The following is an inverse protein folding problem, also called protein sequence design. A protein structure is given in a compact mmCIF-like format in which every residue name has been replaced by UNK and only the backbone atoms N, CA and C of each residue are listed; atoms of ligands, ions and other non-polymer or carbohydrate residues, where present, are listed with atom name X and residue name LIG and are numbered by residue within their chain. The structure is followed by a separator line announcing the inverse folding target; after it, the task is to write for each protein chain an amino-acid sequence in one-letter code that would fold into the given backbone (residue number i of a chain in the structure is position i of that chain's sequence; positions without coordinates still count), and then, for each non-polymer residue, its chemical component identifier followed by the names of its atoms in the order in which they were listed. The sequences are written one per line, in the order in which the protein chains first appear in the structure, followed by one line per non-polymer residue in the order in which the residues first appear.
data_IF_815123675143
#
_entry.id   IF_815123675143
#
_cell.length_a   1.000
_cell.length_b   1.000
_cell.length_c   1.000
_cell.angle_alpha   90.00
_cell.angle_beta   90.00
_cell.angle_gamma   90.00
#
_symmetry.space_group_name_H-M   'P 1'
#
loop_
_entity.id
_entity.type
_entity.pdbx_description
1 polymer ?
#
# COMPACT_ATOMS: atom_id res chain seq x y z
N UNK A 1 16.03 -7.87 7.75
CA UNK A 1 14.94 -7.99 7.61
C UNK A 1 13.94 -6.83 8.37
N UNK A 2 13.32 -5.67 7.65
CA UNK A 2 12.41 -4.90 7.98
C UNK A 2 10.70 -5.46 8.22
N UNK A 3 10.20 -4.47 8.75
CA UNK A 3 8.85 -4.85 9.11
C UNK A 3 7.92 -3.85 8.72
N UNK A 4 7.41 -4.30 7.60
CA UNK A 4 6.02 -3.66 6.36
C UNK A 4 5.40 -3.14 7.83
N UNK A 5 4.82 -2.29 8.31
CA UNK A 5 2.86 -2.08 8.95
C UNK A 5 2.32 -1.27 8.04
N UNK A 6 0.98 -1.40 8.34
CA UNK A 6 -0.04 -0.45 7.81
C UNK A 6 0.24 0.62 8.99
N UNK A 7 0.15 1.61 8.07
CA UNK A 7 0.33 3.30 8.44
C UNK A 7 -0.84 3.75 8.14
N UNK A 8 -2.14 3.59 7.41
CA UNK A 8 -3.24 3.70 6.79
C UNK A 8 -3.87 3.50 5.82
N UNK A 9 -5.09 3.20 5.32
CA UNK A 9 -5.85 2.78 4.21
C UNK A 9 -6.68 4.03 3.52
N UNK A 10 -6.22 4.84 3.29
CA UNK A 10 -6.81 6.07 2.74
C UNK A 10 -7.17 5.79 1.47
N UNK A 11 -8.98 6.27 1.06
CA UNK A 11 -8.80 6.61 -0.10
C UNK A 11 -7.95 7.51 -1.08
N UNK A 12 -8.43 7.78 -2.53
CA UNK A 12 -7.98 8.94 -3.26
C UNK A 12 -8.04 10.50 -3.23
N UNK A 13 -9.43 10.44 -1.97
CA UNK A 13 -10.11 11.66 -1.51
C UNK A 13 -9.92 12.39 -0.07
N UNK A 14 -9.11 10.89 0.52
CA UNK A 14 -8.78 11.28 1.73
C UNK A 14 -7.41 11.51 2.10
N UNK A 15 -6.67 11.14 0.62
CA UNK A 15 -5.30 10.92 0.84
C UNK A 15 -4.33 12.19 1.34
N UNK A 16 -4.00 12.28 2.03
CA UNK A 16 -3.40 13.49 2.20
C UNK A 16 -1.93 14.26 0.86
N UNK A 17 -1.74 15.54 0.88
CA UNK A 17 -0.85 15.91 -0.03
C UNK A 17 0.21 15.61 -0.32
N UNK A 18 1.25 15.06 1.13
CA UNK A 18 2.52 14.48 1.03
C UNK A 18 2.58 13.28 0.12
N UNK A 19 1.26 12.36 0.42
CA UNK A 19 1.30 10.65 -0.25
C UNK A 19 0.73 11.32 -1.62
N UNK A 20 -0.01 12.38 -2.55
CA UNK A 20 -0.85 12.08 -3.56
C UNK A 20 0.49 12.10 -4.84
N UNK A 21 1.61 12.81 -5.01
CA UNK A 21 2.43 12.75 -5.72
C UNK A 21 3.21 11.18 -5.65
N UNK A 22 3.04 10.62 -4.88
CA UNK A 22 3.63 9.15 -4.68
C UNK A 22 2.70 8.41 -5.56
N UNK A 23 1.40 8.42 -4.96
CA UNK A 23 0.10 8.00 -6.07
C UNK A 23 0.14 8.01 -6.98
N UNK A 24 -0.10 9.26 -7.52
CA UNK A 24 0.06 9.81 -8.85
C UNK A 24 1.09 9.02 -9.72
N UNK A 25 2.42 9.29 -9.06
CA UNK A 25 3.33 8.38 -10.09
C UNK A 25 3.39 7.16 -10.13
N UNK A 26 3.03 6.46 -9.16
CA UNK A 26 2.76 4.99 -9.16
C UNK A 26 1.51 4.26 -9.62
N UNK A 27 -0.17 4.91 -10.06
CA UNK A 27 -0.92 5.04 -10.77
C UNK A 27 0.04 5.05 -12.74
N UNK A 28 0.69 6.34 -12.74
CA UNK A 28 1.30 6.67 -13.92
C UNK A 28 1.79 5.90 -14.54
N UNK A 29 2.92 4.83 -13.62
CA UNK A 29 3.48 4.19 -13.91
C UNK A 29 3.08 2.72 -14.37
N UNK A 30 1.59 2.34 -13.17
CA UNK A 30 0.97 0.91 -13.63
C UNK A 30 0.27 1.33 -14.93
N UNK A 31 -0.07 2.47 -15.33
CA UNK A 31 -1.44 2.81 -16.23
C UNK A 31 -2.53 2.64 -16.03
N UNK A 32 -2.91 2.54 -14.63
CA UNK A 32 -4.07 2.51 -13.95
C UNK A 32 -5.09 3.63 -13.87
N UNK A 33 -6.10 3.34 -13.94
CA UNK A 33 -7.11 4.45 -13.65
C UNK A 33 -7.17 4.62 -12.30
N UNK A 34 -6.83 5.78 -11.89
CA UNK A 34 -7.24 6.14 -10.00
C UNK A 34 -8.53 6.42 -10.14
N UNK A 35 -9.48 5.54 -9.84
CA UNK A 35 -10.88 5.81 -9.23
C UNK A 35 -10.92 6.94 -7.68
N UNK A 36 -11.91 7.76 -7.74
CA UNK A 36 -11.97 8.37 -6.35
C UNK A 36 -12.19 7.63 -5.29
N UNK A 37 -12.77 6.42 -5.58
CA UNK A 37 -13.21 5.39 -4.51
C UNK A 37 -11.72 4.37 -4.35
N UNK A 38 -10.73 4.63 -5.05
CA UNK A 38 -9.59 4.01 -5.11
C UNK A 38 -8.91 4.06 -3.83
N UNK A 39 -8.96 2.74 -2.80
CA UNK A 39 -8.40 2.22 -1.47
C UNK A 39 -6.87 2.18 -2.15
N UNK A 40 -6.15 2.88 -0.87
CA UNK A 40 -4.77 3.44 -1.12
C UNK A 40 -4.17 2.91 0.73
N UNK A 41 -3.48 1.62 0.66
CA UNK A 41 -3.33 0.88 1.73
C UNK A 41 -1.35 2.02 1.75
N UNK A 42 -0.82 2.91 2.81
CA UNK A 42 0.34 3.44 3.02
C UNK A 42 0.72 2.27 3.84
N UNK A 43 2.02 1.85 3.27
CA UNK A 43 2.84 0.79 4.35
C UNK A 43 4.12 1.35 4.62
N UNK A 44 4.32 1.58 5.94
CA UNK A 44 5.30 2.27 6.40
C UNK A 44 6.29 0.90 6.81
N UNK A 45 7.90 1.31 6.13
CA UNK A 45 8.67 0.01 6.36
C UNK A 45 9.52 0.23 8.21
N UNK A 46 8.98 -0.40 9.47
CA UNK A 46 9.70 -0.07 10.30
C UNK A 46 11.43 -0.52 10.39
N UNK A 47 11.78 0.43 10.23
CA UNK A 47 13.50 0.67 10.80
C UNK A 47 13.96 1.18 9.28
N UNK A 48 13.32 1.71 8.63
CA UNK A 48 13.51 2.71 7.34
C UNK A 48 12.41 3.98 7.77
N UNK A 49 13.06 5.25 6.78
CA UNK A 49 11.97 5.95 6.51
C UNK A 49 11.07 6.18 5.33
N UNK A 50 11.29 4.85 4.45
CA UNK A 50 10.25 4.48 3.50
C UNK A 50 9.01 4.10 3.84
N UNK A 51 8.49 4.77 2.87
CA UNK A 51 6.73 4.66 2.71
C UNK A 51 6.63 4.04 1.32
N UNK A 52 5.74 3.05 1.40
CA UNK A 52 5.41 2.16 -0.19
C UNK A 52 3.96 2.63 -0.06
N UNK A 53 3.50 2.44 -1.22
CA UNK A 53 2.14 2.78 -1.67
C UNK A 53 1.38 1.62 -2.48
N UNK A 54 0.70 0.90 -1.82
CA UNK A 54 -0.38 -0.10 -2.57
C UNK A 54 -1.74 0.12 -2.76
N UNK A 55 -1.96 0.39 -3.95
CA UNK A 55 -3.82 0.10 -4.67
C UNK A 55 -4.50 -0.87 -4.06
N UNK A 56 -5.29 -0.80 -3.51
CA UNK A 56 -5.93 -2.39 -2.91
C UNK A 56 -6.62 -2.30 -4.36
N UNK A 57 -7.31 -1.95 -4.78
CA UNK A 57 -7.88 -2.46 -6.09
C UNK A 57 -7.02 -3.34 -7.12
N UNK A 58 -5.97 -2.58 -6.95
CA UNK A 58 -4.91 -3.72 -7.81
C UNK A 58 -4.87 -5.11 -7.37
N UNK A 59 -4.81 -5.31 -6.23
CA UNK A 59 -4.68 -6.89 -5.69
C UNK A 59 -6.02 -6.97 -5.72
N UNK A 60 -6.07 -8.33 -6.02
CA UNK A 60 -7.30 -9.51 -6.01
C UNK A 60 -6.67 -10.07 -4.50
N UNK A 61 -5.11 -10.23 -4.30
CA UNK A 61 -5.15 -10.99 -2.59
C UNK A 61 -4.36 -10.85 -1.88
N UNK A 62 -3.91 -10.48 -0.62
CA UNK A 62 -3.24 -10.22 0.07
C UNK A 62 -2.17 -11.17 0.07
N UNK A 63 -1.65 -12.12 -0.18
CA UNK A 63 -0.67 -13.04 -0.72
C UNK A 63 0.40 -12.21 -1.71
N UNK A 64 -0.66 -11.23 -2.54
CA UNK A 64 0.81 -10.61 -3.52
C UNK A 64 1.10 -9.44 -2.75
N UNK A 65 0.59 -9.05 -1.97
CA UNK A 65 0.87 -7.77 -1.57
C UNK A 65 2.39 -8.20 -0.24
N UNK A 66 2.07 -9.62 0.21
CA UNK A 66 2.88 -10.18 1.18
C UNK A 66 4.30 -10.65 -0.08
N UNK A 67 3.91 -11.21 -0.82
CA UNK A 67 5.09 -11.28 -1.70
C UNK A 67 6.02 -10.27 -2.68
N UNK A 68 5.57 -9.20 -2.87
CA UNK A 68 5.99 -8.07 -3.30
C UNK A 68 6.90 -7.36 -2.20
N UNK A 69 6.51 -7.77 -1.06
CA UNK A 69 6.82 -6.84 0.55
C UNK A 69 8.49 -7.96 0.47
N UNK A 70 7.87 -9.05 0.84
CA UNK A 70 9.17 -10.46 0.80
C UNK A 70 9.95 -10.37 0.02
N UNK A 71 9.91 -9.95 -1.31
CA UNK A 71 10.82 -9.75 -2.39
C UNK A 71 11.53 -8.22 -2.12
N UNK A 72 10.97 -7.06 -1.69
CA UNK A 72 11.64 -6.07 -1.42
C UNK A 72 12.22 -5.99 0.06
N UNK A 73 12.52 -7.26 0.89
CA UNK A 73 13.07 -7.71 1.86
C UNK A 73 12.27 -6.93 3.04
N UNK A 74 10.60 -6.55 3.08
CA UNK A 74 10.05 -6.16 3.87
C UNK A 74 8.92 -7.17 4.03
N UNK A 75 8.72 -7.76 5.63
CA UNK A 75 8.11 -8.45 6.10
C UNK A 75 6.66 -8.18 6.57
N UNK A 76 5.84 -8.06 5.89
CA UNK A 76 4.06 -7.82 6.21
C UNK A 76 3.68 -8.41 7.87
N UNK A 77 3.40 -7.37 8.58
CA UNK A 77 2.78 -7.48 9.63
C UNK A 77 1.49 -8.24 9.87
N UNK A 78 1.17 -8.98 10.41
CA UNK A 78 -0.17 -10.26 10.64
C UNK A 78 -0.99 -8.99 10.99
N UNK A 79 -1.24 -8.35 11.84
CA UNK A 79 -2.17 -6.64 12.33
C UNK A 79 -2.80 -6.02 10.64
N UNK A 80 -1.33 -5.76 10.01
CA UNK A 80 -1.58 -5.16 8.50
C UNK A 80 -2.33 -5.96 7.65
N UNK A 81 -2.48 -7.48 7.55
CA UNK A 81 -2.29 -8.37 6.89
C UNK A 81 -4.09 -8.63 6.62
N UNK A 82 -4.09 -8.62 8.29
CA UNK A 82 -5.73 -8.87 8.60
C UNK A 82 -6.68 -7.16 8.12
N UNK A 83 -5.92 -6.22 8.34
CA UNK A 83 -6.84 -5.28 7.28
C UNK A 83 -6.74 -5.05 6.25
N UNK A 84 -6.01 -5.48 5.20
CA UNK A 84 -5.95 -5.30 4.30
C UNK A 84 -7.07 -5.90 4.02
N UNK A 85 -6.77 -7.65 4.42
CA UNK A 85 -7.94 -8.57 4.24
C UNK A 85 -9.40 -8.51 4.62
N UNK A 86 -9.70 -7.61 5.64
CA UNK A 86 -11.33 -6.99 5.54
C UNK A 86 -11.66 -5.64 4.66
N UNK A 87 -10.50 -5.23 3.67
CA UNK A 87 -10.41 -4.47 2.53
C UNK A 87 -10.71 -4.84 1.14
N UNK A 88 -9.91 -6.31 1.07
CA UNK A 88 -9.93 -6.79 0.23
C UNK A 88 -11.23 -7.80 -0.48
#
# INVERSE_FOLDING_TARGET
MFIATLKGIFTLKDLPEEFRPFVDYKAGLEKKELSDDEEIAIISIKGTQSNHVLFLSSYNNIDEIRKELEEAGAKINHTTLKILEGHL
#
